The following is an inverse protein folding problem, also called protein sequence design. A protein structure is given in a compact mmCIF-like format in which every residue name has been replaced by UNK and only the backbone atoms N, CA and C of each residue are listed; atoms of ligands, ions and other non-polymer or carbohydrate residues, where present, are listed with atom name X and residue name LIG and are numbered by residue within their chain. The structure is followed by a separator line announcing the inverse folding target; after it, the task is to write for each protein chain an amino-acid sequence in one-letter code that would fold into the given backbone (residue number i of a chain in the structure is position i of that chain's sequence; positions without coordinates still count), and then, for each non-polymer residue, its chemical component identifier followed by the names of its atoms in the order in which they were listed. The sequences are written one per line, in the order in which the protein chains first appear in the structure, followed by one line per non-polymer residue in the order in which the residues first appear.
data_IF_287387163006
#
_entry.id   IF_287387163006
#
_cell.length_a   1.000
_cell.length_b   1.000
_cell.length_c   1.000
_cell.angle_alpha   90.00
_cell.angle_beta   90.00
_cell.angle_gamma   90.00
#
_symmetry.space_group_name_H-M   'P 1'
#
loop_
_entity.id
_entity.type
_entity.pdbx_description
1 polymer ?
#
# COMPACT_ATOMS: atom_id res chain seq x y z
N UNK A 1 -15.50 -7.87 15.94
CA UNK A 1 -16.60 -7.99 15.60
C UNK A 1 -16.85 -6.77 14.56
N UNK A 2 -16.94 -5.75 15.82
CA UNK A 2 -16.81 -4.06 15.27
C UNK A 2 -16.45 -3.39 14.25
N UNK A 3 -14.72 -3.93 14.53
CA UNK A 3 -13.89 -3.44 13.23
C UNK A 3 -14.18 -4.14 12.09
N UNK A 4 -13.98 -5.34 12.15
CA UNK A 4 -14.48 -5.92 10.57
C UNK A 4 -15.62 -5.56 9.97
N UNK A 5 -17.05 -5.21 10.95
CA UNK A 5 -18.41 -4.62 10.05
C UNK A 5 -17.74 -3.21 9.67
N UNK A 6 -16.98 -2.34 10.50
CA UNK A 6 -16.63 -1.24 9.83
C UNK A 6 -15.44 -1.29 8.60
N UNK A 7 -14.76 -2.15 8.87
CA UNK A 7 -14.11 -2.36 7.40
C UNK A 7 -14.67 -2.76 6.14
N UNK A 8 -15.23 -3.58 6.12
CA UNK A 8 -16.79 -3.99 5.39
C UNK A 8 -17.17 -2.65 4.66
N UNK A 9 -17.90 -2.18 5.57
CA UNK A 9 -18.42 -0.72 5.27
C UNK A 9 -17.67 0.44 4.32
N UNK A 10 -16.42 0.47 4.99
CA UNK A 10 -15.60 1.41 4.10
C UNK A 10 -15.46 0.90 3.03
N UNK A 11 -14.43 -0.64 3.03
CA UNK A 11 -14.10 -0.60 1.41
C UNK A 11 -15.39 -0.86 0.48
N UNK A 12 -16.85 -1.39 1.10
CA UNK A 12 -17.79 -0.86 -0.10
C UNK A 12 -18.04 0.44 -0.14
N UNK A 13 -17.68 1.81 0.70
CA UNK A 13 -18.35 2.68 0.04
C UNK A 13 -17.54 3.85 -0.56
N UNK A 14 -15.93 2.69 -0.43
CA UNK A 14 -15.14 3.53 -1.57
C UNK A 14 -14.80 2.35 -3.07
N UNK A 15 -16.10 1.66 -3.20
CA UNK A 15 -15.92 0.69 -4.33
C UNK A 15 -14.62 0.02 -4.08
N UNK A 16 -14.20 -0.87 -3.06
CA UNK A 16 -13.27 -1.73 -3.29
C UNK A 16 -14.04 -3.31 -2.71
N UNK A 17 -15.71 -3.19 -2.86
CA UNK A 17 -16.16 -4.50 -2.83
C UNK A 17 -15.76 -5.72 -3.95
N UNK A 18 -15.04 -5.31 -4.64
CA UNK A 18 -14.73 -6.25 -5.90
C UNK A 18 -13.70 -7.15 -5.42
N UNK A 19 -12.75 -6.47 -3.88
CA UNK A 19 -11.96 -7.59 -3.34
C UNK A 19 -12.30 -8.41 -2.43
N UNK A 20 -13.39 -8.04 -1.84
CA UNK A 20 -14.49 -8.66 -1.49
C UNK A 20 -14.49 -10.15 -1.94
N UNK A 21 -15.36 -9.70 -2.78
CA UNK A 21 -15.67 -10.22 -3.58
C UNK A 21 -14.65 -12.37 -4.72
N UNK A 22 -13.86 -11.67 -4.84
CA UNK A 22 -12.04 -12.04 -5.51
C UNK A 22 -11.39 -12.64 -4.56
N UNK A 23 -11.92 -12.49 -3.20
CA UNK A 23 -11.20 -13.23 -2.27
C UNK A 23 -11.62 -14.79 -1.75
N UNK A 24 -10.94 -15.72 -2.06
CA UNK A 24 -11.65 -17.35 -2.09
C UNK A 24 -11.07 -17.56 -0.48
N UNK A 25 -11.93 -17.97 0.79
CA UNK A 25 -13.31 -17.87 0.48
C UNK A 25 -13.89 -16.15 0.99
N UNK A 26 -14.84 -15.63 0.19
CA UNK A 26 -15.26 -14.40 0.34
C UNK A 26 -15.62 -14.10 1.85
N UNK A 27 -16.27 -14.76 2.48
CA UNK A 27 -16.48 -14.71 3.69
C UNK A 27 -15.54 -14.21 4.15
N UNK A 28 -14.08 -15.00 4.44
CA UNK A 28 -13.05 -14.48 5.33
C UNK A 28 -12.03 -13.31 4.86
N UNK A 29 -12.72 -12.99 3.45
CA UNK A 29 -12.12 -11.51 3.34
C UNK A 29 -11.78 -10.13 4.00
N UNK A 30 -12.85 -9.89 4.41
CA UNK A 30 -12.92 -8.98 6.05
C UNK A 30 -12.12 -9.02 6.82
N UNK A 31 -11.90 -10.28 7.46
CA UNK A 31 -11.25 -10.85 8.59
C UNK A 31 -9.42 -10.81 8.27
N UNK A 32 -9.40 -11.26 7.07
CA UNK A 32 -7.90 -11.37 6.66
C UNK A 32 -7.53 -9.65 6.29
N UNK A 33 -8.54 -8.71 6.02
CA UNK A 33 -7.66 -7.52 5.51
C UNK A 33 -8.05 -6.30 6.82
N UNK A 34 -8.40 -7.69 7.67
CA UNK A 34 -8.43 -6.39 9.41
C UNK A 34 -7.59 -7.27 9.86
N UNK A 35 -6.72 -8.28 9.88
CA UNK A 35 -5.43 -9.45 10.57
C UNK A 35 -4.44 -8.70 10.11
N UNK A 36 -4.27 -8.10 9.06
CA UNK A 36 -3.36 -7.48 8.36
C UNK A 36 -2.67 -6.07 9.05
N UNK A 37 -3.61 -5.05 9.46
CA UNK A 37 -3.03 -4.21 10.46
C UNK A 37 -2.55 -4.73 11.62
N UNK A 38 -2.93 -5.68 12.17
CA UNK A 38 -2.09 -6.61 13.42
C UNK A 38 -0.80 -6.76 13.06
N UNK A 39 -0.67 -7.24 11.86
CA UNK A 39 0.69 -8.28 11.06
C UNK A 39 1.73 -6.71 10.64
N UNK A 40 0.86 -5.46 10.40
CA UNK A 40 1.55 -4.74 9.99
C UNK A 40 2.41 -3.61 11.09
N UNK A 41 1.69 -3.72 12.32
CA UNK A 41 1.62 -3.19 13.74
C UNK A 41 3.10 -4.11 14.42
N UNK A 42 2.82 -5.16 14.18
CA UNK A 42 3.97 -5.91 14.80
C UNK A 42 5.18 -5.43 13.94
N UNK A 43 5.28 -5.55 12.42
CA UNK A 43 6.24 -5.37 11.89
C UNK A 43 6.70 -4.07 12.04
N UNK A 44 5.97 -3.00 12.11
CA UNK A 44 6.36 -1.73 12.65
C UNK A 44 7.05 -1.34 13.81
N UNK A 45 6.49 -2.69 15.05
CA UNK A 45 7.27 -2.87 16.38
C UNK A 45 8.80 -3.34 16.35
N UNK A 46 8.43 -4.67 15.51
CA UNK A 46 9.69 -5.39 15.68
C UNK A 46 10.77 -4.76 15.00
N UNK A 47 10.12 -3.66 13.75
CA UNK A 47 11.56 -2.90 13.15
C UNK A 47 12.06 -1.59 13.92
N UNK A 48 11.27 -1.13 14.97
CA UNK A 48 11.38 0.40 15.90
C UNK A 48 11.03 1.55 14.79
N UNK A 49 9.66 1.41 14.10
CA UNK A 49 9.09 2.59 13.34
C UNK A 49 8.80 3.60 14.01
N UNK A 50 9.34 4.53 14.29
CA UNK A 50 8.38 5.66 15.23
C UNK A 50 7.58 5.70 15.09
N UNK A 51 6.41 5.50 14.76
CA UNK A 51 5.13 6.07 14.26
C UNK A 51 4.20 4.85 14.96
N UNK A 52 2.83 4.76 15.06
CA UNK A 52 1.51 3.81 15.03
C UNK A 52 1.09 3.34 13.73
N UNK A 53 1.48 2.19 13.71
CA UNK A 53 0.70 1.78 12.32
C UNK A 53 -0.70 2.13 11.97
N UNK A 54 -1.44 2.30 10.49
CA UNK A 54 -2.42 2.61 10.23
C UNK A 54 -3.91 2.25 11.11
N UNK A 55 -4.79 2.86 11.80
CA UNK A 55 -5.97 2.48 12.53
C UNK A 55 -7.00 2.56 11.29
N UNK A 56 -8.37 1.66 11.94
CA UNK A 56 -9.67 2.19 11.35
C UNK A 56 -10.01 3.94 11.41
N UNK A 57 -9.54 4.55 12.76
CA UNK A 57 -9.36 5.48 13.00
C UNK A 57 -8.83 7.10 12.10
N UNK A 58 -8.04 6.16 11.65
CA UNK A 58 -6.96 7.00 10.76
C UNK A 58 -7.21 7.39 9.33
N UNK A 59 -8.15 5.68 8.81
CA UNK A 59 -8.74 5.75 7.32
C UNK A 59 -10.37 6.58 7.88
N UNK A 60 -10.83 6.39 8.69
CA UNK A 60 -12.05 7.41 8.86
C UNK A 60 -11.39 9.01 8.79
N UNK A 61 -10.73 9.10 9.68
CA UNK A 61 -9.54 10.68 9.68
C UNK A 61 -9.22 11.38 8.01
N UNK A 62 -8.81 10.18 6.68
CA UNK A 62 -8.52 10.48 6.33
C UNK A 62 -9.46 10.30 4.78
N UNK A 63 -11.17 9.80 4.91
CA UNK A 63 -12.20 9.79 4.49
C UNK A 63 -12.43 11.17 4.19
N UNK A 64 -12.42 11.81 5.24
CA UNK A 64 -12.78 13.17 5.74
C UNK A 64 -12.01 14.52 5.31
N UNK A 65 -10.48 14.36 5.13
CA UNK A 65 -9.89 15.10 5.16
C UNK A 65 -8.60 15.04 3.70
N UNK A 66 -8.35 13.75 2.95
CA UNK A 66 -7.54 13.30 1.74
C UNK A 66 -8.50 12.02 1.59
N UNK A 67 -9.35 11.87 0.91
CA UNK A 67 -10.10 10.73 0.14
C UNK A 67 -9.16 9.78 -0.87
N UNK A 68 -8.66 10.32 -1.06
CA UNK A 68 -7.55 10.10 -2.33
C UNK A 68 -6.23 9.20 -1.97
N UNK A 69 -6.03 9.73 -0.37
CA UNK A 69 -4.73 9.22 0.02
C UNK A 69 -5.39 7.59 0.48
N UNK A 70 -6.68 8.02 1.50
CA UNK A 70 -7.53 6.65 1.71
C UNK A 70 -7.58 6.06 0.61
N UNK A 71 -8.40 5.97 -0.88
CA UNK A 71 -8.18 4.81 -1.79
C UNK A 71 -6.85 4.21 -2.03
N UNK A 72 -5.73 5.01 -2.31
CA UNK A 72 -4.63 4.69 -2.81
C UNK A 72 -4.05 3.50 -1.30
N UNK A 73 -4.37 3.95 -0.14
CA UNK A 73 -4.15 3.10 1.12
C UNK A 73 -4.96 1.40 1.21
N UNK A 74 -6.20 1.77 0.90
CA UNK A 74 -6.99 0.82 0.49
C UNK A 74 -6.68 -0.17 -0.85
N UNK A 75 -6.28 0.67 -1.96
CA UNK A 75 -5.81 0.16 -3.46
C UNK A 75 -4.51 -0.98 -2.78
N UNK A 76 -4.07 -0.53 -1.72
CA UNK A 76 -2.33 -1.42 -1.35
C UNK A 76 -2.64 -2.22 -0.56
N UNK A 77 -3.34 -2.50 0.43
CA UNK A 77 -3.96 -3.06 1.76
C UNK A 77 -5.00 -4.37 0.71
N UNK A 78 -5.03 -3.89 -0.18
CA UNK A 78 -6.20 -5.31 -1.30
C UNK A 78 -5.07 -6.15 -1.85
N UNK A 79 -4.40 -5.72 -2.20
CA UNK A 79 -3.59 -5.77 -3.67
C UNK A 79 -1.91 -6.22 -3.33
N UNK A 80 -1.49 -5.17 -2.64
CA UNK A 80 -0.35 -6.09 -1.86
C UNK A 80 -0.56 -7.60 -1.19
N UNK A 81 0.48 -8.57 -0.77
CA UNK A 81 1.18 -9.42 0.19
C UNK A 81 1.58 -9.16 1.52
N UNK A 82 2.66 -8.35 1.30
CA UNK A 82 3.89 -8.53 2.11
C UNK A 82 3.31 -6.78 3.36
N UNK A 83 3.28 -7.34 4.49
CA UNK A 83 2.80 -6.12 5.30
C UNK A 83 4.05 -5.37 5.43
N UNK A 84 5.16 -5.74 4.72
CA UNK A 84 6.50 -4.81 5.00
C UNK A 84 6.15 -3.67 3.52
N UNK A 85 5.72 -4.24 2.51
CA UNK A 85 5.34 -3.31 1.49
C UNK A 85 4.30 -2.00 1.43
N UNK A 86 3.24 -2.88 2.65
CA UNK A 86 2.06 -2.03 2.80
C UNK A 86 2.52 -0.95 3.58
N UNK A 87 3.21 -1.20 4.84
CA UNK A 87 4.11 -0.27 5.49
C UNK A 87 4.79 0.65 4.74
N UNK A 88 5.16 0.49 3.93
CA UNK A 88 6.02 1.47 2.68
C UNK A 88 4.92 2.07 2.26
N UNK A 89 3.59 1.72 1.73
CA UNK A 89 2.31 2.26 1.44
C UNK A 89 1.85 3.52 2.48
N UNK A 90 1.50 2.79 3.16
CA UNK A 90 1.44 3.89 4.60
C UNK A 90 2.24 5.14 4.92
N UNK A 91 3.69 4.65 4.79
CA UNK A 91 4.97 5.90 5.45
C UNK A 91 4.72 6.99 3.87
N UNK A 92 4.85 6.90 2.48
CA UNK A 92 4.29 7.16 1.84
C UNK A 92 2.81 9.10 1.83
N UNK A 93 2.02 7.74 2.23
CA UNK A 93 1.05 8.79 2.79
C UNK A 93 1.05 9.70 3.49
N UNK A 94 1.34 9.44 5.01
CA UNK A 94 2.18 10.37 5.89
C UNK A 94 2.81 11.14 5.50
N UNK A 95 3.67 11.17 4.05
CA UNK A 95 4.33 12.20 2.81
C UNK A 95 5.76 11.96 2.72
N UNK A 96 6.25 10.56 3.02
CA UNK A 96 7.58 10.44 2.94
C UNK A 96 7.91 10.38 0.92
N UNK A 97 9.07 10.55 0.51
CA UNK A 97 8.97 10.19 -0.78
C UNK A 97 9.58 9.70 -1.35
N UNK A 98 9.37 8.61 -2.24
CA UNK A 98 10.19 7.32 -3.15
C UNK A 98 11.51 8.43 -3.02
N UNK A 99 12.82 7.61 -3.13
CA UNK A 99 13.90 8.18 -3.33
C UNK A 99 14.88 6.84 -4.41
N UNK A 100 14.24 5.60 -4.07
CA UNK A 100 14.70 4.66 -5.06
C UNK A 100 13.88 3.21 -4.90
N UNK A 101 13.99 2.94 -6.38
CA UNK A 101 13.05 1.11 -6.40
C UNK A 101 13.71 0.39 -7.22
N UNK A 102 14.13 -1.10 -6.80
CA UNK A 102 15.16 -1.44 -6.84
C UNK A 102 14.44 -2.49 -7.50
N UNK A 103 13.90 -3.36 -8.69
CA UNK A 103 13.71 -4.74 -8.53
C UNK A 103 14.57 -5.81 -10.09
N UNK A 104 14.37 -6.72 -9.03
CA UNK A 104 15.03 -7.95 -10.16
C UNK A 104 14.08 -9.02 -9.82
N UNK A 105 14.41 -9.26 -11.35
CA UNK A 105 13.06 -10.72 -11.62
C UNK A 105 13.95 -11.41 -12.83
N UNK A 106 13.49 -12.54 -12.48
CA UNK A 106 14.11 -13.59 -13.07
C UNK A 106 13.05 -14.86 -13.21
N UNK A 107 12.57 -15.20 -14.43
CA UNK A 107 11.63 -16.33 -14.50
C UNK A 107 11.42 -17.43 -14.43
N UNK A 108 10.79 -17.36 -13.63
CA UNK A 108 10.54 -18.67 -12.61
C UNK A 108 11.64 -19.31 -11.67
N UNK A 109 12.57 -18.17 -11.25
CA UNK A 109 13.42 -18.48 -10.72
C UNK A 109 13.51 -17.27 -9.46
N UNK A 110 13.46 -16.19 -9.74
CA UNK A 110 13.79 -14.59 -8.57
C UNK A 110 12.75 -13.81 -8.57
N UNK A 111 12.29 -13.34 -7.75
CA UNK A 111 11.68 -12.10 -7.89
C UNK A 111 12.46 -11.56 -6.34
N UNK A 112 12.75 -10.13 -6.33
CA UNK A 112 12.78 -9.16 -5.43
C UNK A 112 12.84 -7.48 -5.55
N UNK A 113 11.71 -7.03 -4.98
CA UNK A 113 11.33 -5.77 -5.01
C UNK A 113 12.18 -4.96 -3.74
N UNK A 114 13.02 -3.52 -3.79
CA UNK A 114 12.94 -3.08 -2.39
C UNK A 114 12.76 -1.67 -2.84
N UNK A 115 12.62 -1.13 -1.77
CA UNK A 115 12.03 0.72 -2.09
C UNK A 115 12.66 1.53 -0.51
N UNK A 116 13.13 2.49 -1.06
CA UNK A 116 13.77 3.17 -0.54
C UNK A 116 13.10 4.36 -0.45
N UNK A 117 12.61 4.72 1.13
CA UNK A 117 11.80 5.69 1.36
C UNK A 117 12.85 6.99 2.30
N UNK A 118 12.13 8.24 1.63
CA UNK A 118 13.18 8.94 2.55
C UNK A 118 11.95 10.56 2.68
N UNK A 119 12.24 10.21 4.31
CA UNK A 119 11.23 11.23 5.44
C UNK A 119 11.79 12.60 5.13
N UNK A 120 10.75 13.59 5.30
CA UNK A 120 10.82 15.01 5.03
C UNK A 120 11.90 15.83 6.09
N UNK A 121 12.18 14.92 7.02
CA UNK A 121 12.77 15.10 8.42
C UNK A 121 14.86 14.30 7.78
N UNK A 122 14.58 13.74 6.73
CA UNK A 122 16.20 13.16 6.31
C UNK A 122 16.47 11.96 6.48
N UNK A 123 15.58 11.31 7.25
CA UNK A 123 15.17 9.63 7.51
C UNK A 123 15.45 9.07 5.94
N UNK A 124 16.13 7.67 5.97
CA UNK A 124 15.56 6.74 4.99
C UNK A 124 15.28 5.61 5.55
N UNK A 125 13.99 5.09 5.34
CA UNK A 125 13.55 3.56 5.56
C UNK A 125 13.76 2.86 4.53
N UNK A 126 13.53 1.87 4.60
CA UNK A 126 13.93 0.39 3.18
C UNK A 126 12.69 -0.66 3.30
N UNK A 127 12.09 -0.61 2.53
CA UNK A 127 11.39 -2.15 2.48
C UNK A 127 11.60 -2.93 1.39
N UNK A 128 11.23 -4.26 1.75
CA UNK A 128 11.79 -5.70 0.53
C UNK A 128 10.99 -6.52 1.17
N UNK A 129 10.56 -6.94 -0.29
CA UNK A 129 9.79 -8.00 -0.77
C UNK A 129 10.32 -9.25 -2.06
N UNK A 130 9.95 -10.54 -1.52
CA UNK A 130 10.12 -11.59 -2.50
C UNK A 130 8.75 -11.91 -3.39
N UNK A 131 8.20 -11.63 -2.80
CA UNK A 131 6.86 -11.90 -3.18
C UNK A 131 6.30 -10.89 -4.91
N UNK A 132 6.10 -12.22 -5.40
CA UNK A 132 5.61 -11.27 -7.23
C UNK A 132 4.43 -10.10 -7.14
N UNK A 133 3.59 -10.55 -6.07
CA UNK A 133 2.02 -9.75 -6.30
C UNK A 133 2.40 -8.49 -5.85
N UNK A 134 3.64 -8.19 -5.17
CA UNK A 134 3.67 -6.97 -4.19
C UNK A 134 4.27 -5.75 -5.40
N UNK A 135 4.58 -6.78 -7.15
CA UNK A 135 4.89 -6.04 -8.13
C UNK A 135 3.43 -5.14 -8.51
N UNK A 136 2.66 -4.95 -7.80
CA UNK A 136 1.38 -3.99 -7.83
C UNK A 136 1.65 -3.20 -6.92
N UNK A 137 2.62 -2.87 -5.93
CA UNK A 137 3.31 -1.72 -5.22
C UNK A 137 3.53 -0.35 -6.42
N UNK A 138 4.54 -1.14 -7.49
CA UNK A 138 4.98 -0.19 -8.54
C UNK A 138 4.12 0.54 -9.96
N UNK A 139 2.57 -0.38 -9.74
CA UNK A 139 1.80 0.12 -10.57
C UNK A 139 0.76 0.92 -9.72
N UNK A 140 0.76 1.25 -8.22
CA UNK A 140 -0.01 1.78 -7.62
C UNK A 140 0.88 3.03 -7.65
N UNK A 141 1.76 3.57 -7.34
CA UNK A 141 2.87 4.37 -7.10
C UNK A 141 2.55 5.08 -8.37
N UNK A 142 2.74 4.53 -9.65
CA UNK A 142 2.75 5.02 -10.68
C UNK A 142 1.50 5.95 -11.33
N UNK A 143 0.27 5.55 -10.70
CA UNK A 143 -1.31 5.93 -11.00
C UNK A 143 -1.52 7.02 -9.71
N UNK A 144 -1.07 6.91 -8.34
CA UNK A 144 -1.74 7.82 -6.92
C UNK A 144 -1.21 8.74 -7.49
N UNK A 145 -2.20 9.88 -7.25
CA UNK A 145 -1.77 10.96 -7.51
C UNK A 145 -2.26 12.37 -5.84
N UNK A 146 -1.39 13.26 -5.62
CA UNK A 146 -1.46 14.09 -4.60
C UNK A 146 -2.21 15.48 -4.94
N UNK A 147 -3.45 15.43 -4.80
CA UNK A 147 -4.12 16.82 -5.88
C UNK A 147 -3.73 16.44 -7.17
N UNK A 148 -3.70 17.16 -8.27
CA UNK A 148 -3.48 16.83 -9.30
C UNK A 148 -1.67 16.65 -9.85
N UNK A 149 -0.86 16.06 -8.75
CA UNK A 149 -0.12 15.41 -9.12
C UNK A 149 0.01 14.22 -8.60
N UNK A 150 0.90 13.50 -9.55
CA UNK A 150 1.68 12.01 -9.26
C UNK A 150 2.44 12.24 -8.22
N UNK A 151 2.35 10.97 -6.96
CA UNK A 151 3.12 11.24 -6.38
C UNK A 151 4.23 10.56 -6.28
N UNK A 152 4.66 9.91 -7.97
CA UNK A 152 6.13 10.00 -8.14
C UNK A 152 6.33 11.03 -9.13
N UNK A 153 7.05 11.78 -8.98
CA UNK A 153 7.87 12.93 -10.13
C UNK A 153 8.82 12.08 -11.02
N UNK A 154 8.73 12.19 -12.25
CA UNK A 154 10.02 11.36 -12.96
C UNK A 154 9.46 10.01 -13.79
N UNK A 155 8.60 9.49 -13.65
CA UNK A 155 8.44 8.76 -14.20
C UNK A 155 7.78 8.39 -15.89
N UNK A 156 8.46 9.13 -16.52
CA UNK A 156 7.72 8.78 -18.00
C UNK A 156 7.74 7.40 -18.44
N UNK A 157 6.48 7.08 -18.88
CA UNK A 157 5.78 6.29 -19.38
C UNK A 157 6.67 6.29 -21.07
N UNK A 158 7.78 5.45 -21.51
CA UNK A 158 8.29 4.94 -22.55
C UNK A 158 7.15 5.26 -23.66
N UNK A 159 7.75 6.24 -24.56
CA UNK A 159 6.58 6.31 -25.41
C UNK A 159 6.32 5.03 -26.45
N UNK A 160 5.09 4.13 -26.54
CA UNK A 160 5.15 3.21 -27.30
C UNK A 160 5.41 3.83 -28.94
N UNK A 161 6.24 2.96 -29.36
CA UNK A 161 6.93 3.08 -30.86
C UNK A 161 5.12 3.35 -31.45
N UNK A 162 4.49 4.45 -32.24
CA UNK A 162 3.51 4.03 -32.97
C UNK A 162 3.55 2.97 -33.98
N UNK A 163 2.45 2.22 -33.60
CA UNK A 163 2.38 1.26 -35.36
C UNK A 163 2.53 1.49 -36.63
#
# INVERSE_FOLDING_TARGET
MTETMEMEKLLKARGFEWAIRAYSPSDKAVAHYTEKFSEIEKFMVDRGIGNSAPTLDDLASLQDSNPFKLDAFLEALVSLRSSEMIVGAWRMIQGMQLQSLELTYESAASFALKVSLNSPYGETEVYSTNDIDDMNFVRHLMKSKSGDRPIINGFFALRRPKP
#
